data_IF_792805539679
#
_entry.id   IF_792805539679
#
_cell.length_a   1.000
_cell.length_b   1.000
_cell.length_c   1.000
_cell.angle_alpha   90.00
_cell.angle_beta   90.00
_cell.angle_gamma   90.00
#
_symmetry.space_group_name_H-M   'P 1'
#
loop_
_entity.id
_entity.type
_entity.pdbx_description
1 polymer ?
2 non-polymer ?
3 water ?
#
# COMPACT_ATOMS: atom_id res chain seq x y z
N UNK A 4 -1.10 20.64 -8.80
CA UNK A 4 -1.97 19.60 -9.35
C UNK A 4 -1.19 18.35 -9.73
N UNK A 5 -0.63 17.65 -8.73
CA UNK A 5 0.15 16.44 -9.03
C UNK A 5 -0.64 15.38 -9.78
N UNK A 6 -1.95 15.26 -9.53
CA UNK A 6 -2.72 14.22 -10.20
C UNK A 6 -2.92 14.48 -11.68
N UNK A 7 -2.63 15.69 -12.17
CA UNK A 7 -2.71 15.92 -13.61
C UNK A 7 -1.67 15.11 -14.38
N UNK A 8 -0.66 14.58 -13.69
CA UNK A 8 0.33 13.72 -14.31
C UNK A 8 -0.18 12.31 -14.58
N UNK A 9 -1.36 11.96 -14.08
CA UNK A 9 -1.83 10.58 -14.12
C UNK A 9 -3.30 10.55 -14.48
N UNK A 10 -3.70 9.53 -15.24
CA UNK A 10 -5.11 9.22 -15.35
C UNK A 10 -5.65 8.86 -13.98
N UNK A 11 -6.79 9.42 -13.61
CA UNK A 11 -7.35 9.16 -12.30
C UNK A 11 -8.84 9.40 -12.31
N UNK A 12 -9.51 8.82 -11.33
CA UNK A 12 -10.95 9.03 -11.15
C UNK A 12 -11.24 9.17 -9.67
N UNK A 13 -11.91 10.26 -9.31
CA UNK A 13 -12.32 10.49 -7.93
C UNK A 13 -13.55 9.63 -7.65
N UNK A 14 -13.49 8.82 -6.60
CA UNK A 14 -14.61 7.93 -6.26
C UNK A 14 -15.50 8.56 -5.20
N UNK A 15 -14.90 9.06 -4.13
CA UNK A 15 -15.58 9.79 -3.08
C UNK A 15 -14.72 10.99 -2.68
N UNK A 16 -15.20 11.76 -1.70
CA UNK A 16 -14.39 12.85 -1.16
C UNK A 16 -13.16 12.35 -0.42
N UNK A 17 -13.06 11.05 -0.18
CA UNK A 17 -11.87 10.46 0.44
C UNK A 17 -10.98 9.74 -0.56
N UNK A 18 -11.56 8.97 -1.49
CA UNK A 18 -10.82 7.95 -2.24
C UNK A 18 -10.77 8.34 -3.71
N UNK A 19 -9.56 8.33 -4.29
CA UNK A 19 -9.33 8.53 -5.71
C UNK A 19 -8.48 7.36 -6.21
N UNK A 20 -8.85 6.82 -7.37
CA UNK A 20 -8.09 5.75 -8.03
C UNK A 20 -7.19 6.38 -9.10
N UNK A 21 -5.92 5.98 -9.10
CA UNK A 21 -4.90 6.56 -9.97
C UNK A 21 -4.22 5.43 -10.74
N UNK A 22 -4.00 5.63 -12.04
CA UNK A 22 -3.25 4.69 -12.87
C UNK A 22 -1.79 5.11 -12.88
N UNK A 23 -0.92 4.30 -12.32
CA UNK A 23 0.51 4.61 -12.35
C UNK A 23 1.29 3.83 -11.31
N UNK A 24 2.49 4.33 -11.03
CA UNK A 24 3.40 3.76 -10.04
C UNK A 24 3.18 4.50 -8.72
N UNK A 25 2.79 3.76 -7.68
CA UNK A 25 2.54 4.38 -6.38
C UNK A 25 3.74 5.17 -5.88
N UNK A 26 4.96 4.73 -6.20
CA UNK A 26 6.14 5.45 -5.75
C UNK A 26 6.21 6.83 -6.39
N UNK A 27 5.86 6.91 -7.68
CA UNK A 27 5.90 8.19 -8.38
C UNK A 27 4.78 9.11 -7.92
N UNK A 28 3.62 8.55 -7.57
CA UNK A 28 2.54 9.36 -7.00
C UNK A 28 2.96 9.93 -5.65
N UNK A 29 3.50 9.08 -4.77
CA UNK A 29 3.91 9.54 -3.45
C UNK A 29 4.99 10.61 -3.54
N UNK A 30 5.91 10.48 -4.51
CA UNK A 30 6.97 11.47 -4.67
C UNK A 30 6.41 12.87 -4.89
N UNK A 31 5.20 12.97 -5.43
CA UNK A 31 4.58 14.26 -5.71
C UNK A 31 4.03 14.94 -4.46
N UNK A 32 3.81 14.19 -3.38
CA UNK A 32 3.19 14.70 -2.16
C UNK A 32 4.14 14.49 -0.98
N UNK A 33 4.84 15.56 -0.59
CA UNK A 33 5.82 15.45 0.48
C UNK A 33 5.23 15.02 1.82
N UNK A 34 3.95 15.30 2.04
CA UNK A 34 3.31 14.96 3.31
C UNK A 34 2.58 13.64 3.28
N UNK A 35 2.71 12.87 2.20
CA UNK A 35 1.96 11.63 2.13
C UNK A 35 2.68 10.52 2.89
N UNK A 36 1.89 9.53 3.29
CA UNK A 36 2.39 8.26 3.80
C UNK A 36 2.15 7.22 2.71
N UNK A 37 3.21 6.49 2.34
CA UNK A 37 3.15 5.49 1.28
C UNK A 37 2.98 4.13 1.95
N UNK A 38 2.01 3.37 1.48
CA UNK A 38 1.77 2.03 2.01
C UNK A 38 2.60 1.03 1.23
N UNK A 39 3.30 0.15 1.97
CA UNK A 39 3.94 -1.01 1.38
C UNK A 39 3.10 -2.24 1.69
N UNK A 40 2.82 -3.05 0.67
CA UNK A 40 2.13 -4.32 0.85
C UNK A 40 3.21 -5.35 1.20
N UNK A 41 3.34 -5.65 2.49
CA UNK A 41 4.46 -6.42 2.99
C UNK A 41 4.02 -7.82 3.39
N UNK A 42 5.00 -8.61 3.83
CA UNK A 42 4.77 -9.91 4.44
C UNK A 42 5.18 -9.86 5.92
N UNK A 43 4.95 -10.98 6.62
CA UNK A 43 5.14 -11.00 8.07
C UNK A 43 6.59 -10.78 8.49
N UNK A 44 7.56 -11.04 7.62
CA UNK A 44 8.96 -10.85 7.97
C UNK A 44 9.56 -9.61 7.33
N UNK A 45 8.73 -8.75 6.74
CA UNK A 45 9.20 -7.56 6.03
C UNK A 45 10.35 -7.88 5.09
N UNK A 46 10.21 -8.98 4.33
CA UNK A 46 11.19 -9.34 3.32
C UNK A 46 10.72 -8.77 2.00
N UNK A 47 11.41 -7.75 1.51
CA UNK A 47 10.91 -6.95 0.37
C UNK A 47 11.58 -7.38 -0.94
N UNK A 48 11.25 -8.59 -1.36
CA UNK A 48 11.96 -9.17 -2.48
C UNK A 48 11.39 -8.75 -3.83
N UNK A 49 10.06 -8.68 -3.91
CA UNK A 49 9.42 -8.40 -5.18
C UNK A 49 8.11 -7.65 -4.99
N UNK A 50 7.36 -7.50 -6.08
CA UNK A 50 6.12 -6.73 -5.99
C UNK A 50 6.42 -5.28 -5.65
N UNK A 51 5.41 -4.61 -5.10
CA UNK A 51 5.64 -3.20 -4.71
C UNK A 51 6.71 -3.09 -3.64
N UNK A 52 6.82 -4.08 -2.75
CA UNK A 52 7.83 -4.01 -1.71
C UNK A 52 9.23 -4.01 -2.30
N UNK A 53 9.49 -4.87 -3.28
CA UNK A 53 10.78 -4.84 -3.95
C UNK A 53 11.04 -3.52 -4.64
N UNK A 54 9.99 -2.91 -5.20
CA UNK A 54 10.17 -1.65 -5.92
C UNK A 54 10.44 -0.51 -4.95
N UNK A 55 9.71 -0.48 -3.83
CA UNK A 55 9.96 0.52 -2.79
C UNK A 55 11.37 0.37 -2.23
N UNK A 56 11.78 -0.87 -1.95
CA UNK A 56 13.12 -1.08 -1.43
C UNK A 56 14.19 -0.61 -2.41
N UNK A 57 14.04 -0.94 -3.70
CA UNK A 57 15.00 -0.49 -4.69
C UNK A 57 15.04 1.03 -4.76
N UNK A 58 13.87 1.68 -4.74
CA UNK A 58 13.84 3.15 -4.77
C UNK A 58 14.58 3.76 -3.58
N UNK A 59 14.58 3.08 -2.44
CA UNK A 59 15.30 3.53 -1.27
C UNK A 59 16.76 3.11 -1.27
N UNK A 60 17.25 2.52 -2.36
CA UNK A 60 18.64 2.05 -2.44
C UNK A 60 18.94 1.00 -1.39
N UNK A 61 17.95 0.17 -1.06
CA UNK A 61 18.14 -0.86 -0.06
C UNK A 61 17.97 -0.41 1.38
N UNK A 62 17.72 0.88 1.64
CA UNK A 62 17.61 1.33 3.02
C UNK A 62 16.37 0.78 3.71
N UNK A 63 15.27 0.58 2.97
CA UNK A 63 14.05 0.05 3.56
C UNK A 63 14.29 -1.35 4.10
N UNK A 64 14.97 -2.19 3.34
CA UNK A 64 15.23 -3.54 3.83
C UNK A 64 16.12 -3.54 5.07
N UNK A 65 17.16 -2.68 5.09
CA UNK A 65 18.03 -2.60 6.27
C UNK A 65 17.25 -2.21 7.51
N UNK A 66 16.41 -1.17 7.41
CA UNK A 66 15.58 -0.76 8.52
C UNK A 66 14.62 -1.87 8.93
N UNK A 67 14.00 -2.54 7.94
CA UNK A 67 13.06 -3.62 8.24
C UNK A 67 13.74 -4.78 8.95
N UNK A 68 14.94 -5.17 8.51
CA UNK A 68 15.66 -6.27 9.14
C UNK A 68 15.94 -5.97 10.61
N UNK A 69 16.33 -4.73 10.93
CA UNK A 69 16.58 -4.37 12.32
C UNK A 69 15.30 -4.43 13.14
N UNK A 70 14.19 -3.97 12.57
CA UNK A 70 12.93 -4.00 13.28
C UNK A 70 12.51 -5.43 13.59
N UNK A 71 12.58 -6.31 12.59
CA UNK A 71 12.10 -7.67 12.80
C UNK A 71 13.02 -8.44 13.73
N UNK A 72 14.34 -8.20 13.64
CA UNK A 72 15.25 -8.85 14.58
C UNK A 72 14.94 -8.46 16.02
N UNK A 73 14.57 -7.19 16.23
CA UNK A 73 14.31 -6.72 17.58
C UNK A 73 12.93 -7.16 18.09
N UNK A 74 11.93 -7.16 17.21
CA UNK A 74 10.55 -7.37 17.64
C UNK A 74 9.98 -8.73 17.30
N UNK A 75 10.63 -9.50 16.42
CA UNK A 75 10.04 -10.71 15.90
C UNK A 75 9.09 -10.39 14.76
N UNK A 76 8.66 -11.43 14.05
CA UNK A 76 7.80 -11.20 12.87
C UNK A 76 6.41 -10.70 13.25
N UNK A 77 5.75 -10.13 12.26
CA UNK A 77 4.42 -9.57 12.43
C UNK A 77 3.36 -10.63 12.21
N UNK A 78 2.13 -10.30 12.58
CA UNK A 78 0.98 -11.13 12.25
C UNK A 78 0.28 -10.57 11.02
N UNK A 79 -0.47 -11.43 10.33
CA UNK A 79 -1.30 -10.96 9.24
C UNK A 79 -2.27 -9.93 9.76
N UNK A 80 -2.39 -8.82 9.04
CA UNK A 80 -3.24 -7.72 9.44
C UNK A 80 -2.52 -6.63 10.21
N UNK A 81 -1.28 -6.89 10.65
CA UNK A 81 -0.51 -5.91 11.38
C UNK A 81 0.02 -4.83 10.44
N UNK A 82 0.44 -3.72 11.03
CA UNK A 82 1.02 -2.62 10.30
C UNK A 82 2.10 -1.98 11.17
N UNK A 83 3.12 -1.46 10.52
CA UNK A 83 4.18 -0.74 11.22
C UNK A 83 4.58 0.49 10.43
N UNK A 84 4.63 1.64 11.10
CA UNK A 84 5.08 2.87 10.48
C UNK A 84 6.60 2.97 10.59
N UNK A 85 7.27 3.11 9.45
CA UNK A 85 8.71 3.20 9.41
C UNK A 85 9.12 4.45 8.63
N UNK A 86 10.42 4.64 8.47
CA UNK A 86 10.92 5.84 7.83
C UNK A 86 10.48 5.92 6.36
N UNK A 87 10.48 7.14 5.84
CA UNK A 87 10.07 7.37 4.46
C UNK A 87 11.20 7.30 3.46
N UNK A 88 12.44 7.47 3.92
CA UNK A 88 13.62 7.35 3.07
C UNK A 88 13.54 8.23 1.83
N UNK A 89 13.01 9.44 1.98
CA UNK A 89 12.85 10.41 0.91
C UNK A 89 11.84 10.01 -0.16
N UNK A 90 11.14 8.88 -0.01
CA UNK A 90 10.07 8.51 -0.93
C UNK A 90 8.74 9.13 -0.52
N UNK A 91 8.57 9.37 0.78
CA UNK A 91 7.32 9.85 1.36
C UNK A 91 7.67 10.29 2.77
N UNK A 92 6.69 10.88 3.46
CA UNK A 92 6.96 11.30 4.83
C UNK A 92 7.25 10.10 5.72
N UNK A 93 6.49 9.02 5.53
CA UNK A 93 6.75 7.74 6.17
C UNK A 93 6.27 6.64 5.24
N UNK A 94 6.70 5.41 5.51
CA UNK A 94 6.18 4.24 4.82
C UNK A 94 5.45 3.38 5.85
N UNK A 95 4.19 3.07 5.58
CA UNK A 95 3.38 2.21 6.44
C UNK A 95 3.40 0.80 5.84
N UNK A 96 4.08 -0.12 6.50
CA UNK A 96 4.16 -1.50 6.02
C UNK A 96 2.98 -2.29 6.57
N UNK A 97 2.12 -2.78 5.70
CA UNK A 97 0.92 -3.52 6.11
C UNK A 97 1.03 -4.95 5.61
N UNK A 98 0.60 -5.90 6.44
CA UNK A 98 0.69 -7.33 6.11
C UNK A 98 -0.70 -7.80 5.72
N UNK A 99 -0.97 -7.85 4.41
CA UNK A 99 -2.25 -8.35 3.95
C UNK A 99 -2.32 -9.85 4.05
N UNK A 100 -3.54 -10.39 4.03
CA UNK A 100 -3.70 -11.85 3.99
C UNK A 100 -3.24 -12.43 2.66
N UNK A 101 -2.69 -13.63 2.73
CA UNK A 101 -2.25 -14.38 1.55
C UNK A 101 -3.33 -15.40 1.20
N UNK A 102 -4.11 -15.11 0.15
CA UNK A 102 -5.19 -16.00 -0.26
C UNK A 102 -4.68 -17.36 -0.73
N UNK A 103 -3.44 -17.44 -1.23
CA UNK A 103 -2.90 -18.74 -1.62
C UNK A 103 -2.84 -19.69 -0.43
N UNK A 104 -2.53 -19.15 0.75
CA UNK A 104 -2.50 -19.91 1.99
C UNK A 104 -3.86 -19.94 2.67
N UNK A 105 -4.91 -19.49 1.97
CA UNK A 105 -6.27 -19.49 2.50
C UNK A 105 -6.36 -18.75 3.83
N UNK A 106 -5.59 -17.67 3.94
CA UNK A 106 -5.70 -16.78 5.09
C UNK A 106 -6.97 -15.94 4.98
N UNK A 107 -7.42 -15.43 6.12
CA UNK A 107 -8.71 -14.74 6.20
C UNK A 107 -8.64 -13.41 5.45
N UNK A 108 -9.34 -13.34 4.31
CA UNK A 108 -9.31 -12.13 3.49
C UNK A 108 -9.91 -10.94 4.23
N UNK A 109 -10.80 -11.20 5.19
CA UNK A 109 -11.40 -10.09 5.92
C UNK A 109 -10.38 -9.33 6.76
N UNK A 110 -9.19 -9.89 6.99
CA UNK A 110 -8.12 -9.15 7.65
C UNK A 110 -7.70 -7.91 6.85
N UNK A 111 -8.07 -7.79 5.58
CA UNK A 111 -7.81 -6.56 4.85
C UNK A 111 -8.46 -5.37 5.53
N UNK A 112 -9.57 -5.58 6.24
CA UNK A 112 -10.18 -4.48 7.00
C UNK A 112 -9.20 -3.90 8.00
N UNK A 113 -8.44 -4.76 8.69
CA UNK A 113 -7.45 -4.28 9.65
C UNK A 113 -6.33 -3.52 8.95
N UNK A 114 -5.87 -4.02 7.82
CA UNK A 114 -4.83 -3.34 7.06
C UNK A 114 -5.26 -1.93 6.69
N UNK A 115 -6.46 -1.79 6.12
CA UNK A 115 -6.89 -0.49 5.61
C UNK A 115 -7.29 0.48 6.74
N UNK A 116 -7.82 -0.03 7.85
CA UNK A 116 -8.12 0.84 8.98
C UNK A 116 -6.87 1.57 9.47
N UNK A 117 -5.72 0.88 9.41
CA UNK A 117 -4.49 1.50 9.88
C UNK A 117 -4.12 2.74 9.08
N UNK A 118 -4.65 2.89 7.86
CA UNK A 118 -4.31 4.05 7.05
C UNK A 118 -4.99 5.32 7.56
N UNK A 119 -6.03 5.20 8.38
CA UNK A 119 -6.81 6.37 8.77
C UNK A 119 -6.10 7.25 9.78
N UNK A 120 -4.95 6.83 10.29
CA UNK A 120 -4.17 7.64 11.20
C UNK A 120 -3.42 8.77 10.52
N UNK A 121 -3.39 8.80 9.18
CA UNK A 121 -2.59 9.75 8.44
C UNK A 121 -3.47 10.60 7.54
N UNK A 122 -3.15 11.90 7.39
CA UNK A 122 -4.03 12.79 6.62
C UNK A 122 -4.04 12.50 5.14
N UNK A 123 -2.95 11.96 4.58
CA UNK A 123 -2.87 11.67 3.15
C UNK A 123 -2.10 10.38 2.96
N UNK A 124 -2.73 9.40 2.30
CA UNK A 124 -2.14 8.08 2.13
C UNK A 124 -2.13 7.74 0.65
N UNK A 125 -1.00 7.22 0.16
CA UNK A 125 -0.88 6.66 -1.17
C UNK A 125 -0.68 5.16 -0.98
N UNK A 126 -1.57 4.35 -1.56
CA UNK A 126 -1.58 2.92 -1.29
C UNK A 126 -1.80 2.11 -2.55
N UNK A 127 -1.18 0.95 -2.67
CA UNK A 127 -1.58 -0.02 -3.69
C UNK A 127 -2.77 -0.81 -3.15
N UNK A 128 -3.27 -1.70 -3.99
CA UNK A 128 -4.29 -2.63 -3.54
C UNK A 128 -3.62 -3.79 -2.81
N UNK A 129 -3.72 -3.78 -1.48
CA UNK A 129 -3.04 -4.78 -0.65
C UNK A 129 -3.60 -6.16 -0.96
N UNK A 130 -2.71 -7.15 -0.99
CA UNK A 130 -3.00 -8.56 -1.27
C UNK A 130 -3.42 -8.86 -2.71
N UNK A 131 -3.43 -7.87 -3.61
CA UNK A 131 -3.97 -8.11 -4.94
C UNK A 131 -2.94 -8.61 -5.94
N UNK A 132 -1.71 -8.84 -5.52
CA UNK A 132 -0.72 -9.34 -6.45
C UNK A 132 -0.26 -10.73 -6.09
N UNK A 133 0.90 -10.81 -5.45
CA UNK A 133 1.46 -12.10 -5.00
C UNK A 133 0.45 -12.87 -4.16
N UNK A 134 -0.30 -12.17 -3.30
CA UNK A 134 -1.18 -12.81 -2.33
C UNK A 134 -2.54 -13.21 -2.89
N UNK A 135 -2.85 -12.91 -4.15
CA UNK A 135 -3.91 -13.62 -4.84
C UNK A 135 -5.33 -13.14 -4.60
N UNK A 136 -5.54 -12.03 -3.90
CA UNK A 136 -6.87 -11.47 -3.77
C UNK A 136 -7.19 -10.67 -5.02
N UNK A 137 -8.44 -10.74 -5.49
CA UNK A 137 -8.78 -10.00 -6.69
C UNK A 137 -8.73 -8.49 -6.42
N UNK A 138 -8.21 -7.68 -7.35
CA UNK A 138 -8.20 -6.22 -7.14
C UNK A 138 -9.55 -5.65 -6.73
N UNK A 139 -10.64 -6.08 -7.36
CA UNK A 139 -11.96 -5.53 -7.01
C UNK A 139 -12.34 -5.85 -5.56
N UNK A 140 -11.90 -7.00 -5.05
CA UNK A 140 -12.19 -7.34 -3.66
C UNK A 140 -11.35 -6.51 -2.70
N UNK A 141 -10.06 -6.35 -3.00
CA UNK A 141 -9.22 -5.52 -2.16
C UNK A 141 -9.76 -4.10 -2.13
N UNK A 142 -10.22 -3.60 -3.27
CA UNK A 142 -10.79 -2.27 -3.31
C UNK A 142 -12.05 -2.17 -2.43
N UNK A 143 -12.89 -3.20 -2.45
CA UNK A 143 -14.09 -3.19 -1.59
C UNK A 143 -13.73 -2.98 -0.13
N UNK A 144 -12.70 -3.67 0.35
CA UNK A 144 -12.29 -3.51 1.74
C UNK A 144 -11.74 -2.11 1.98
N UNK A 145 -11.00 -1.57 1.03
CA UNK A 145 -10.43 -0.24 1.18
C UNK A 145 -11.54 0.81 1.30
N UNK A 146 -12.49 0.81 0.36
CA UNK A 146 -13.50 1.85 0.36
C UNK A 146 -14.40 1.73 1.58
N UNK A 147 -14.59 0.51 2.11
CA UNK A 147 -15.38 0.34 3.32
C UNK A 147 -14.72 1.01 4.52
N UNK A 148 -13.39 1.07 4.57
CA UNK A 148 -12.68 1.54 5.76
C UNK A 148 -12.17 2.97 5.67
N UNK A 149 -11.96 3.51 4.47
CA UNK A 149 -11.23 4.76 4.34
C UNK A 149 -12.01 5.93 4.93
N UNK A 150 -11.34 6.66 5.84
CA UNK A 150 -11.89 7.86 6.45
C UNK A 150 -10.94 9.04 6.32
N UNK A 151 -9.92 8.91 5.49
CA UNK A 151 -8.94 9.95 5.27
C UNK A 151 -8.73 10.06 3.78
N UNK A 152 -7.87 10.98 3.35
CA UNK A 152 -7.59 11.12 1.92
C UNK A 152 -6.68 9.99 1.46
N UNK A 153 -7.17 9.16 0.54
CA UNK A 153 -6.46 7.99 0.06
C UNK A 153 -6.36 8.05 -1.46
N UNK A 154 -5.14 8.03 -1.99
CA UNK A 154 -4.91 7.82 -3.41
C UNK A 154 -4.56 6.35 -3.59
N UNK A 155 -5.47 5.58 -4.19
CA UNK A 155 -5.26 4.18 -4.48
C UNK A 155 -4.65 4.08 -5.86
N UNK A 156 -3.43 3.59 -5.95
CA UNK A 156 -2.66 3.59 -7.19
C UNK A 156 -2.54 2.15 -7.70
N UNK A 157 -2.96 1.95 -8.93
CA UNK A 157 -2.88 0.65 -9.58
C UNK A 157 -2.02 0.83 -10.82
N UNK A 158 -1.11 -0.11 -11.05
CA UNK A 158 -0.19 0.05 -12.17
C UNK A 158 -0.60 -0.71 -13.42
N UNK A 159 -1.73 -1.41 -13.39
CA UNK A 159 -2.26 -2.11 -14.56
C UNK A 159 -3.44 -1.33 -15.11
N UNK A 160 -3.41 -1.04 -16.41
CA UNK A 160 -4.55 -0.39 -17.03
C UNK A 160 -5.79 -1.28 -17.00
N UNK A 161 -5.60 -2.60 -17.08
CA UNK A 161 -6.73 -3.52 -17.00
C UNK A 161 -7.44 -3.40 -15.66
N UNK A 162 -6.68 -3.37 -14.57
CA UNK A 162 -7.39 -3.22 -13.30
C UNK A 162 -7.94 -1.82 -13.14
N UNK A 163 -7.24 -0.80 -13.65
CA UNK A 163 -7.77 0.56 -13.59
C UNK A 163 -9.12 0.66 -14.32
N UNK A 164 -9.19 0.11 -15.54
CA UNK A 164 -10.45 0.15 -16.28
C UNK A 164 -11.55 -0.62 -15.54
N UNK A 165 -11.19 -1.77 -14.96
CA UNK A 165 -12.18 -2.58 -14.24
C UNK A 165 -12.78 -1.85 -13.06
N UNK A 166 -11.97 -1.07 -12.33
CA UNK A 166 -12.43 -0.38 -11.14
C UNK A 166 -13.12 0.94 -11.45
N UNK A 167 -12.98 1.47 -12.66
CA UNK A 167 -13.57 2.76 -13.02
C UNK A 167 -14.67 2.66 -14.07
N UNK A 168 -14.98 1.46 -14.54
CA UNK A 168 -16.01 1.27 -15.57
C UNK A 168 -17.39 1.55 -15.01
#
# INVERSE_FOLDING_TARGET
GSHMPLSNFEHKVITECVTIVLGDAIQVAKCYGESVLVNAANTHLKHGGGIAGAINAASKGAVQKESDEYILAKGPLQVGDSVLLQGHSLAKNILHVVGPDARAKQDVSLLSKCYKAMNAYPLVVTPLVSAGIFGVKPAVSFDYLIREAKTRVLVVVNSQDVYKSLTI
#
